data_IF_496501769587
#
_entry.id   IF_496501769587
#
_cell.length_a   1.000
_cell.length_b   1.000
_cell.length_c   1.000
_cell.angle_alpha   90.00
_cell.angle_beta   90.00
_cell.angle_gamma   90.00
#
_symmetry.space_group_name_H-M   'P 1'
#
loop_
_entity.id
_entity.type
_entity.pdbx_description
1 polymer ?
#
# COMPACT_ATOMS: atom_id res chain seq x y z
N UNK A 1 -4.77 -39.25 4.03
CA UNK A 1 -4.29 -38.02 2.94
C UNK A 1 -4.31 -36.98 3.27
N UNK A 2 -2.89 -36.23 3.28
CA UNK A 2 -3.29 -34.86 3.45
C UNK A 2 -3.57 -33.80 2.28
N UNK A 3 -4.46 -32.38 2.57
CA UNK A 3 -4.91 -31.50 1.45
C UNK A 3 -4.30 -30.08 2.71
N UNK A 4 -3.50 -29.25 1.52
CA UNK A 4 -2.98 -27.96 2.02
C UNK A 4 -2.80 -26.94 1.36
N UNK A 5 -3.31 -26.18 1.74
CA UNK A 5 -3.39 -24.63 1.08
C UNK A 5 -2.74 -23.40 1.50
N UNK A 6 -1.78 -23.00 0.99
CA UNK A 6 -1.09 -21.70 1.16
C UNK A 6 -1.31 -20.43 0.84
N UNK A 7 -1.48 -19.63 1.74
CA UNK A 7 -1.51 -18.01 1.13
C UNK A 7 -0.17 -17.23 1.37
N UNK A 8 -0.17 -16.66 0.21
CA UNK A 8 1.68 -15.77 0.18
C UNK A 8 0.84 -14.17 0.12
N UNK A 9 1.73 -13.73 0.31
CA UNK A 9 1.17 -11.89 0.80
C UNK A 9 3.05 -11.60 -0.25
N UNK A 10 3.01 -10.66 -1.10
CA UNK A 10 4.60 -9.92 -1.47
C UNK A 10 3.99 -8.94 -1.48
N UNK A 11 5.18 -7.89 -0.61
CA UNK A 11 4.77 -6.69 -0.72
C UNK A 11 5.55 -6.05 -2.39
N UNK A 12 4.72 -4.95 -2.94
CA UNK A 12 5.74 -4.52 -4.59
C UNK A 12 6.45 -3.71 -3.93
N UNK A 13 7.56 -3.59 -4.63
CA UNK A 13 8.41 -2.40 -4.66
C UNK A 13 8.56 -1.34 -4.93
N UNK A 14 7.10 -0.40 -5.08
CA UNK A 14 6.89 0.37 -5.72
C UNK A 14 7.34 1.48 -4.90
N UNK A 15 7.33 2.94 -5.96
CA UNK A 15 7.97 4.47 -5.00
C UNK A 15 6.75 4.46 -4.71
N UNK A 16 5.52 4.69 -4.47
CA UNK A 16 4.21 5.20 -3.69
C UNK A 16 3.15 4.03 -3.71
N UNK A 17 2.31 4.13 -2.52
CA UNK A 17 1.38 3.60 -2.37
C UNK A 17 0.58 3.10 -3.34
N UNK A 18 -0.28 2.10 -3.15
CA UNK A 18 -1.03 1.74 -3.76
C UNK A 18 -2.61 2.04 -4.83
N UNK A 19 -3.25 3.35 -3.49
CA UNK A 19 -4.07 3.54 -4.06
C UNK A 19 -3.77 5.54 -3.27
N UNK A 20 -2.73 5.43 -2.96
CA UNK A 20 -2.10 7.35 -2.46
C UNK A 20 -1.16 7.57 -2.59
N UNK A 21 -0.41 8.51 -3.11
CA UNK A 21 0.42 9.67 -3.32
C UNK A 21 1.71 9.38 -2.55
N UNK A 22 1.72 9.08 -1.27
CA UNK A 22 2.31 8.62 -0.07
C UNK A 22 3.47 7.20 -0.15
N UNK A 23 4.91 7.52 0.05
CA UNK A 23 6.20 7.04 -0.02
C UNK A 23 5.60 5.59 0.41
N UNK A 24 5.72 4.50 -0.84
CA UNK A 24 6.08 2.79 0.16
C UNK A 24 7.58 2.91 0.69
N UNK A 25 7.70 2.96 1.96
CA UNK A 25 9.32 2.93 2.03
C UNK A 25 8.97 2.65 3.68
N UNK A 26 10.05 2.38 4.47
CA UNK A 26 10.33 1.50 5.98
C UNK A 26 11.31 2.53 6.80
N UNK A 27 11.17 2.16 7.79
CA UNK A 27 11.98 2.55 8.58
C UNK A 27 11.97 4.54 9.02
N UNK A 28 10.89 4.75 8.93
CA UNK A 28 10.18 6.33 9.41
C UNK A 28 9.97 6.40 10.58
N UNK A 29 9.88 7.55 11.30
CA UNK A 29 8.99 8.03 12.17
C UNK A 29 7.32 7.55 12.41
N UNK A 30 6.97 7.06 13.50
CA UNK A 30 5.34 7.31 13.51
C UNK A 30 4.26 8.17 12.65
N UNK A 31 3.52 8.01 11.74
CA UNK A 31 2.64 8.67 10.72
C UNK A 31 3.50 9.03 10.33
N UNK A 32 4.52 9.71 9.66
CA UNK A 32 5.33 10.40 8.81
C UNK A 32 5.13 10.08 7.23
N UNK A 33 5.11 8.69 7.39
CA UNK A 33 4.82 8.31 5.71
C UNK A 33 2.65 7.95 5.35
N UNK A 34 2.34 8.62 5.98
CA UNK A 34 0.64 8.91 5.76
C UNK A 34 0.43 10.23 4.81
N UNK A 35 -0.49 9.64 4.11
CA UNK A 35 -0.81 11.15 3.79
C UNK A 35 -3.00 10.81 3.90
N UNK A 36 -3.72 11.60 3.32
CA UNK A 36 -4.56 12.26 3.83
C UNK A 36 -5.82 11.08 3.32
N UNK A 37 -5.42 10.09 2.40
CA UNK A 37 -6.26 9.10 1.71
C UNK A 37 -5.85 7.52 2.84
N UNK A 38 -4.62 7.86 3.40
CA UNK A 38 -4.16 7.13 4.13
C UNK A 38 -4.66 6.99 5.63
N UNK A 39 -5.23 7.71 5.72
CA UNK A 39 -6.13 8.23 7.13
C UNK A 39 -7.44 8.49 6.95
N UNK A 40 -7.58 7.99 5.84
CA UNK A 40 -9.44 7.82 5.46
C UNK A 40 -9.75 8.79 5.55
N UNK A 41 -9.73 10.48 5.29
CA UNK A 41 -10.33 11.82 6.15
C UNK A 41 -10.93 12.24 4.49
N UNK A 42 -12.38 12.31 5.00
CA UNK A 42 -13.64 12.97 4.87
C UNK A 42 -13.45 13.71 2.89
N UNK A 43 -13.82 13.82 2.38
CA UNK A 43 -13.51 13.92 0.91
C UNK A 43 -12.72 13.73 0.16
N UNK A 44 -11.51 12.42 0.18
CA UNK A 44 -10.41 11.78 0.16
C UNK A 44 -10.94 11.19 -1.17
N UNK A 45 -10.46 10.23 -2.06
CA UNK A 45 -10.51 9.57 -2.89
C UNK A 45 -9.10 8.67 -3.54
N UNK A 46 -9.23 7.47 -3.73
CA UNK A 46 -8.44 6.71 -4.29
C UNK A 46 -7.97 6.48 -5.54
N UNK A 47 -6.42 6.67 -5.93
CA UNK A 47 -5.80 6.64 -6.95
C UNK A 47 -4.74 5.51 -7.66
N UNK A 48 -5.31 4.72 -8.15
CA UNK A 48 -4.56 3.03 -8.70
C UNK A 48 -2.99 3.71 -9.49
N UNK A 49 -1.99 3.48 -8.40
CA UNK A 49 -0.51 2.70 -8.98
C UNK A 49 -0.36 2.09 -9.97
N UNK A 50 -0.07 3.03 -11.24
CA UNK A 50 -0.03 2.36 -12.23
C UNK A 50 1.32 1.45 -12.61
N UNK A 51 2.11 1.76 -11.61
CA UNK A 51 3.46 1.04 -11.33
C UNK A 51 2.99 -0.09 -10.86
N UNK A 52 2.24 -0.23 -9.65
CA UNK A 52 1.71 -1.54 -9.30
C UNK A 52 0.31 -3.02 -9.98
N UNK A 53 0.08 -2.24 -10.74
CA UNK A 53 -0.47 -2.80 -11.96
C UNK A 53 0.52 -3.22 -13.33
N UNK A 54 1.13 -2.74 -13.87
CA UNK A 54 2.38 -3.04 -14.70
C UNK A 54 2.96 -4.64 -14.30
#
# INVERSE_FOLDING_TARGET
KATIGIEIHVELKTASKMFSPAPNTYHKSPNSMSGLVDMSMPGTLPRLNMQAVR
#
